data_IF_282539575949
#
_entry.id   IF_282539575949
#
_cell.length_a   1.000
_cell.length_b   1.000
_cell.length_c   1.000
_cell.angle_alpha   90.00
_cell.angle_beta   90.00
_cell.angle_gamma   90.00
#
_symmetry.space_group_name_H-M   'P 1'
#
loop_
_entity.id
_entity.type
_entity.pdbx_description
1 polymer ?
#
# COMPACT_ATOMS: atom_id res chain seq x y z
N UNK A 1 24.99 45.66 -31.31
CA UNK A 1 26.73 46.27 -30.65
C UNK A 1 27.14 47.58 -30.51
N UNK A 2 27.97 47.11 -29.75
CA UNK A 2 27.72 47.40 -28.19
C UNK A 2 28.87 48.19 -27.58
N UNK A 3 27.92 49.45 -26.44
CA UNK A 3 28.65 50.26 -25.57
C UNK A 3 28.27 49.97 -24.17
N UNK A 4 27.29 48.81 -24.13
CA UNK A 4 26.95 48.48 -22.24
C UNK A 4 27.69 47.14 -21.92
N UNK A 5 28.00 46.36 -23.16
CA UNK A 5 29.10 45.08 -22.51
C UNK A 5 30.51 45.57 -22.18
N UNK A 6 31.14 46.93 -22.16
CA UNK A 6 32.66 46.85 -21.90
C UNK A 6 32.42 47.23 -20.36
N UNK A 7 31.69 48.16 -20.35
CA UNK A 7 31.58 48.96 -19.21
C UNK A 7 31.18 48.21 -17.52
N UNK A 8 30.23 47.14 -17.88
CA UNK A 8 29.79 46.19 -16.29
C UNK A 8 30.96 44.56 -16.99
N UNK A 9 32.06 44.60 -17.62
CA UNK A 9 33.18 43.57 -17.53
C UNK A 9 34.49 44.37 -16.90
N UNK A 10 34.69 45.86 -17.29
CA UNK A 10 35.11 46.57 -16.13
C UNK A 10 34.82 46.35 -14.35
N UNK A 11 33.71 46.89 -14.20
CA UNK A 11 33.17 46.48 -12.81
C UNK A 11 33.53 45.16 -12.27
N UNK A 12 33.61 43.86 -13.15
CA UNK A 12 33.55 42.78 -12.58
C UNK A 12 35.31 42.38 -12.45
N UNK A 13 36.45 43.16 -12.72
CA UNK A 13 37.76 43.18 -13.13
C UNK A 13 38.33 43.98 -11.60
N UNK A 14 37.42 45.08 -11.84
CA UNK A 14 38.00 45.57 -10.40
C UNK A 14 37.71 45.25 -8.81
N UNK A 15 36.68 44.67 -9.11
CA UNK A 15 36.11 44.18 -7.62
C UNK A 15 37.11 42.57 -7.25
N UNK A 16 37.95 42.24 -8.30
CA UNK A 16 39.09 41.02 -8.07
C UNK A 16 40.50 41.15 -7.96
N UNK A 17 40.73 42.44 -7.35
CA UNK A 17 41.88 42.91 -7.09
C UNK A 17 42.40 43.35 -6.01
N UNK A 18 42.02 43.16 -5.06
CA UNK A 18 41.97 43.93 -3.17
C UNK A 18 41.91 43.17 -2.46
N UNK A 19 42.10 41.94 -2.09
CA UNK A 19 41.86 41.38 -0.97
C UNK A 19 43.03 40.21 -0.70
N UNK A 20 44.51 40.36 -1.05
CA UNK A 20 45.20 39.60 -0.41
C UNK A 20 46.24 40.43 0.93
N UNK A 21 45.67 39.75 2.21
CA UNK A 21 46.37 39.93 3.43
C UNK A 21 45.90 39.91 4.44
N UNK A 22 45.93 38.96 4.78
CA UNK A 22 45.22 39.20 7.00
C UNK A 22 44.48 38.51 7.31
N UNK A 23 44.60 37.09 7.46
CA UNK A 23 44.02 36.30 9.10
C UNK A 23 42.85 36.00 9.20
N UNK A 24 42.97 34.51 8.82
CA UNK A 24 42.16 33.73 10.38
C UNK A 24 40.84 33.58 10.10
N UNK A 25 40.16 32.31 9.39
CA UNK A 25 38.74 31.91 9.68
C UNK A 25 38.34 31.41 8.09
N UNK A 26 38.50 30.65 7.71
CA UNK A 26 37.91 29.23 7.22
C UNK A 26 36.47 29.47 7.40
N UNK A 27 36.26 30.27 7.20
CA UNK A 27 34.39 29.90 7.16
C UNK A 27 34.08 29.21 6.29
N UNK A 28 34.20 27.53 6.38
CA UNK A 28 33.40 26.45 5.24
C UNK A 28 32.18 26.92 5.50
N UNK A 29 31.87 27.76 4.18
CA UNK A 29 30.25 27.39 3.69
C UNK A 29 29.98 25.98 3.62
N UNK A 30 29.53 26.18 4.83
CA UNK A 30 28.06 24.78 4.76
C UNK A 30 26.94 24.61 4.33
N UNK A 31 26.56 24.76 2.94
CA UNK A 31 26.00 24.84 2.21
C UNK A 31 24.72 23.58 2.98
N UNK A 32 23.47 24.69 3.76
CA UNK A 32 22.70 23.80 4.34
C UNK A 32 21.90 22.43 3.07
N UNK A 33 22.28 21.25 3.77
CA UNK A 33 21.97 19.62 3.15
C UNK A 33 20.10 20.55 2.55
N UNK A 34 19.38 21.29 3.16
CA UNK A 34 18.10 22.09 2.49
C UNK A 34 18.17 23.02 0.91
N UNK A 35 19.49 23.53 0.93
CA UNK A 35 19.61 24.69 -0.54
C UNK A 35 19.67 23.66 -1.38
N UNK A 36 20.50 22.64 -1.50
CA UNK A 36 20.91 21.48 -3.01
C UNK A 36 19.60 21.08 -3.11
N UNK A 37 18.28 20.73 -2.62
CA UNK A 37 17.10 20.38 -2.86
C UNK A 37 16.07 21.13 -3.65
N UNK A 38 16.19 22.09 -3.97
CA UNK A 38 15.30 22.65 -4.74
C UNK A 38 15.74 21.83 -6.79
N UNK A 39 14.54 21.96 -7.21
CA UNK A 39 14.23 21.41 -8.94
C UNK A 39 14.98 22.36 -9.90
N UNK A 40 15.13 23.90 -9.38
CA UNK A 40 15.85 24.78 -9.75
C UNK A 40 17.36 24.84 -10.08
N UNK A 41 17.92 24.33 -9.11
CA UNK A 41 19.18 24.09 -9.47
C UNK A 41 19.67 22.68 -9.60
N UNK A 42 19.01 21.90 -9.68
CA UNK A 42 19.72 20.31 -10.34
C UNK A 42 18.89 20.25 -11.74
N UNK A 43 18.29 20.57 -12.84
CA UNK A 43 17.92 20.36 -14.10
C UNK A 43 18.13 22.00 -14.87
N UNK A 44 19.11 23.16 -15.11
CA UNK A 44 18.70 24.44 -15.91
C UNK A 44 17.88 24.09 -16.51
N UNK A 45 17.82 23.26 -17.64
CA UNK A 45 17.54 22.85 -18.68
C UNK A 45 15.63 22.69 -18.76
N UNK A 46 15.40 21.69 -17.90
CA UNK A 46 14.19 21.61 -17.38
C UNK A 46 13.25 22.52 -16.50
N UNK A 47 14.13 23.68 -15.74
CA UNK A 47 14.06 25.00 -15.15
C UNK A 47 13.86 25.81 -16.26
N UNK A 48 14.18 25.70 -17.60
CA UNK A 48 14.50 27.07 -18.31
C UNK A 48 12.92 26.75 -19.67
N UNK A 49 12.43 25.42 -19.35
CA UNK A 49 11.56 25.10 -19.96
C UNK A 49 10.61 25.29 -19.47
N UNK A 50 10.10 24.67 -18.15
CA UNK A 50 9.01 24.62 -17.45
C UNK A 50 9.32 25.84 -16.52
N UNK A 51 10.06 26.72 -16.30
CA UNK A 51 10.72 28.29 -15.31
C UNK A 51 10.05 29.47 -16.23
N UNK A 52 10.18 29.49 -17.55
CA UNK A 52 9.47 30.21 -18.30
C UNK A 52 7.97 30.10 -17.96
N UNK A 53 7.23 28.90 -18.24
CA UNK A 53 5.88 28.32 -18.15
C UNK A 53 5.27 28.90 -16.73
N UNK A 54 6.34 29.12 -15.67
CA UNK A 54 6.28 29.16 -14.03
C UNK A 54 6.47 30.63 -14.33
N UNK A 55 7.34 31.04 -14.17
CA UNK A 55 7.69 33.33 -14.72
C UNK A 55 6.24 33.13 -15.07
N UNK A 56 5.70 33.17 -16.41
CA UNK A 56 4.48 33.68 -16.43
C UNK A 56 3.17 33.24 -15.57
N UNK A 57 3.20 32.29 -14.86
CA UNK A 57 1.85 31.65 -13.90
C UNK A 57 2.38 32.30 -12.50
N UNK A 58 3.62 32.82 -12.45
CA UNK A 58 3.98 33.32 -10.78
C UNK A 58 3.91 34.52 -10.83
N UNK A 59 3.84 35.52 -12.41
CA UNK A 59 3.54 37.07 -12.58
C UNK A 59 2.19 37.31 -11.80
N UNK A 60 1.18 36.59 -11.45
CA UNK A 60 -0.29 36.70 -11.44
C UNK A 60 -0.58 35.24 -10.08
N UNK A 61 -0.68 35.97 -9.01
CA UNK A 61 -1.35 34.69 -7.96
C UNK A 61 -2.80 33.90 -8.94
N UNK A 62 -3.87 34.69 -9.73
CA UNK A 62 -4.46 34.09 -10.22
C UNK A 62 -4.24 32.82 -11.06
N UNK A 63 -3.17 33.00 -11.63
CA UNK A 63 -2.38 32.26 -12.36
C UNK A 63 -2.02 30.20 -11.61
N UNK A 64 -1.75 30.78 -10.24
CA UNK A 64 -1.04 29.22 -9.95
C UNK A 64 -2.13 29.12 -9.16
N UNK A 65 -3.16 29.69 -8.64
CA UNK A 65 -4.87 29.14 -8.27
C UNK A 65 -5.26 28.64 -8.90
N UNK A 66 -5.42 28.90 -10.78
CA UNK A 66 -6.17 28.07 -11.47
C UNK A 66 -4.79 27.08 -11.71
N UNK A 67 -4.01 27.28 -11.78
CA UNK A 67 -3.11 25.61 -12.32
C UNK A 67 -3.93 24.53 -10.80
N UNK A 68 -3.92 24.56 -9.79
CA UNK A 68 -4.15 23.90 -8.87
C UNK A 68 -5.47 23.08 -8.69
N UNK A 69 -6.39 24.82 -9.04
CA UNK A 69 -8.09 24.34 -8.89
C UNK A 69 -7.96 23.38 -10.69
N UNK A 70 -7.62 23.78 -11.29
CA UNK A 70 -7.78 23.08 -12.68
C UNK A 70 -7.16 21.35 -12.02
N UNK A 71 -6.10 20.53 -11.61
CA UNK A 71 -5.44 19.48 -11.29
C UNK A 71 -6.29 19.01 -10.08
N UNK A 72 -6.95 20.02 -9.01
CA UNK A 72 -8.01 19.46 -8.35
C UNK A 72 -9.62 19.17 -9.03
N UNK A 73 -10.00 19.60 -9.63
CA UNK A 73 -11.07 19.07 -10.72
C UNK A 73 -10.65 17.95 -11.75
N UNK A 74 -9.83 18.16 -12.57
CA UNK A 74 -9.24 16.61 -13.12
C UNK A 74 -9.64 15.69 -12.34
N UNK A 75 -8.85 15.49 -11.33
CA UNK A 75 -8.63 14.09 -10.25
C UNK A 75 -10.01 14.01 -9.76
N UNK A 76 -10.72 15.13 -9.72
CA UNK A 76 -12.34 14.43 -9.23
C UNK A 76 -13.14 14.33 -10.46
N UNK A 77 -13.09 14.36 -11.66
CA UNK A 77 -13.69 14.32 -13.11
C UNK A 77 -13.17 12.93 -13.22
N UNK A 78 -11.96 12.24 -12.74
CA UNK A 78 -10.80 11.17 -13.17
C UNK A 78 -11.44 10.09 -12.36
N UNK A 79 -11.51 10.75 -11.13
CA UNK A 79 -12.18 9.51 -9.76
C UNK A 79 -13.68 9.66 -9.97
N UNK A 80 -14.31 10.16 -10.09
CA UNK A 80 -16.62 9.81 -10.52
C UNK A 80 -15.92 9.23 -11.67
N UNK A 81 -15.00 9.21 -12.77
CA UNK A 81 -15.59 8.56 -13.90
C UNK A 81 -14.85 6.86 -13.51
N UNK A 82 -13.52 6.86 -13.02
CA UNK A 82 -13.36 5.40 -12.71
C UNK A 82 -13.74 4.95 -11.84
N UNK A 83 -14.61 5.05 -11.10
CA UNK A 83 -15.68 4.97 -9.42
C UNK A 83 -16.77 3.95 -10.71
N UNK A 84 -17.71 5.09 -11.26
CA UNK A 84 -18.83 4.68 -12.10
C UNK A 84 -18.51 3.94 -13.20
N UNK A 85 -17.56 3.89 -14.05
CA UNK A 85 -17.05 2.62 -15.00
C UNK A 85 -16.77 1.58 -13.77
N UNK A 86 -16.05 1.23 -12.76
CA UNK A 86 -16.18 -0.11 -12.32
C UNK A 86 -16.84 -0.53 -11.36
N UNK A 87 -17.62 0.69 -10.68
CA UNK A 87 -17.92 0.15 -9.46
C UNK A 87 -19.71 0.26 -9.87
N UNK A 88 -20.60 -0.32 -10.21
CA UNK A 88 -22.19 -0.45 -9.94
C UNK A 88 -22.85 0.21 -8.95
N UNK A 89 -22.35 -0.71 -7.88
CA UNK A 89 -22.68 -0.03 -6.43
C UNK A 89 -21.48 -0.42 -5.54
N UNK A 90 -20.93 0.43 -4.77
CA UNK A 90 -19.98 0.83 -3.90
C UNK A 90 -20.40 0.21 -2.19
N UNK A 91 -19.63 -0.58 -2.25
CA UNK A 91 -20.34 -1.63 -0.82
C UNK A 91 -20.01 -0.28 0.41
N UNK A 92 -21.03 -0.11 1.52
CA UNK A 92 -20.97 0.80 2.46
C UNK A 92 -19.10 0.84 3.03
N UNK A 93 -18.67 -0.82 3.53
CA UNK A 93 -17.51 -0.68 4.62
C UNK A 93 -16.31 -0.33 3.24
N UNK A 94 -16.47 -0.17 2.09
CA UNK A 94 -15.21 -0.03 1.14
C UNK A 94 -15.02 1.60 0.99
N UNK A 95 -16.21 2.61 1.02
CA UNK A 95 -16.69 3.80 1.17
C UNK A 95 -16.22 4.30 2.55
N UNK A 96 -16.23 3.74 3.51
CA UNK A 96 -15.44 4.15 4.51
C UNK A 96 -14.29 3.84 5.16
N UNK A 97 -13.51 2.66 4.84
CA UNK A 97 -12.19 2.37 4.70
C UNK A 97 -11.30 3.50 3.61
N UNK A 98 -11.67 3.91 2.44
CA UNK A 98 -11.55 4.62 1.47
C UNK A 98 -11.44 5.97 2.31
N UNK A 99 -12.50 6.62 3.05
CA UNK A 99 -12.79 7.84 3.72
C UNK A 99 -11.40 7.85 4.52
N UNK A 100 -11.67 6.86 5.56
CA UNK A 100 -10.64 6.50 6.82
C UNK A 100 -8.52 6.76 5.93
N UNK A 101 -8.43 6.25 4.56
CA UNK A 101 -7.31 6.32 3.78
C UNK A 101 -7.02 7.64 3.38
N UNK A 102 -8.45 8.07 3.20
CA UNK A 102 -7.87 9.64 2.56
C UNK A 102 -7.42 10.55 3.49
N UNK A 103 -8.34 10.27 4.63
CA UNK A 103 -8.05 11.35 5.70
C UNK A 103 -6.81 10.93 6.70
N UNK A 104 -6.12 9.84 6.47
CA UNK A 104 -4.31 9.33 6.81
C UNK A 104 -3.89 9.99 5.61
N UNK A 105 -3.78 9.98 4.78
CA UNK A 105 -2.99 10.72 3.18
C UNK A 105 -2.76 11.60 3.90
N UNK A 106 -4.00 12.79 3.75
CA UNK A 106 -3.76 13.84 3.77
C UNK A 106 -3.45 14.56 4.80
N UNK A 107 -3.31 13.82 6.14
CA UNK A 107 -2.51 13.81 6.99
C UNK A 107 -1.52 13.68 7.35
N UNK A 108 -1.03 12.95 6.77
CA UNK A 108 0.53 12.55 6.37
C UNK A 108 1.36 13.49 5.96
N UNK A 109 0.58 13.71 4.70
CA UNK A 109 1.14 14.33 3.57
C UNK A 109 1.28 15.92 4.03
N UNK A 110 -0.04 16.37 4.39
CA UNK A 110 -0.15 18.07 4.93
C UNK A 110 1.21 18.25 5.79
N UNK A 111 1.64 16.97 6.91
CA UNK A 111 2.41 17.43 7.68
C UNK A 111 4.27 16.75 6.94
N UNK A 112 4.20 15.96 6.16
CA UNK A 112 5.28 15.81 5.68
C UNK A 112 6.08 17.15 4.60
N UNK A 113 5.07 17.41 3.96
CA UNK A 113 5.31 18.85 3.54
C UNK A 113 5.83 19.90 4.13
N UNK A 114 5.15 20.09 5.47
CA UNK A 114 5.56 21.32 6.02
C UNK A 114 6.78 21.01 7.30
N UNK A 115 7.10 19.25 7.59
CA UNK A 115 7.84 19.24 8.32
C UNK A 115 9.36 19.29 6.88
N UNK A 116 9.21 18.67 5.58
CA UNK A 116 10.75 18.71 5.01
C UNK A 116 11.05 20.44 3.98
N UNK A 117 9.85 21.23 4.54
CA UNK A 117 10.42 22.03 3.32
C UNK A 117 10.37 23.28 4.52
N UNK A 118 11.56 24.29 4.65
CA UNK A 118 11.37 25.82 4.57
C UNK A 118 11.43 26.40 3.09
N UNK A 119 10.72 25.49 2.04
CA UNK A 119 10.80 26.28 0.54
C UNK A 119 10.16 27.75 0.42
N UNK A 120 10.46 28.14 -0.67
CA UNK A 120 9.53 28.88 -1.42
C UNK A 120 8.59 28.66 -1.96
N UNK A 121 7.51 29.13 -2.04
CA UNK A 121 5.84 28.77 -2.78
C UNK A 121 6.24 27.99 -4.19
N UNK A 122 6.99 28.34 -4.65
CA UNK A 122 7.22 27.28 -6.06
C UNK A 122 6.78 26.22 -5.61
N UNK A 123 8.07 25.49 -4.86
CA UNK A 123 8.41 24.14 -4.77
C UNK A 123 6.82 23.28 -4.15
N UNK A 124 6.38 24.48 -3.05
CA UNK A 124 5.15 23.75 -2.33
C UNK A 124 3.85 23.06 -3.18
N UNK A 125 3.98 23.68 -4.67
CA UNK A 125 2.56 23.33 -5.70
C UNK A 125 3.05 22.30 -6.69
N UNK A 126 4.44 22.32 -6.11
CA UNK A 126 4.81 21.41 -7.63
C UNK A 126 4.81 19.29 -6.36
N UNK A 127 4.86 19.31 -5.20
CA UNK A 127 4.66 18.85 -4.17
C UNK A 127 3.05 18.58 -4.20
N UNK A 128 1.97 19.47 -4.22
CA UNK A 128 0.84 19.41 -3.60
C UNK A 128 0.14 18.62 -4.79
N UNK A 129 0.55 19.04 -6.33
CA UNK A 129 0.16 18.82 -7.51
C UNK A 129 0.35 16.61 -7.50
N UNK A 130 1.73 16.84 -7.52
CA UNK A 130 2.59 15.21 -7.40
C UNK A 130 1.36 14.58 -6.40
N UNK A 131 1.63 14.96 -4.95
CA UNK A 131 1.05 14.49 -4.09
C UNK A 131 -0.66 13.96 -3.94
N UNK A 132 -1.51 14.86 -4.36
CA UNK A 132 -2.36 15.10 -5.23
C UNK A 132 -3.14 13.84 -6.24
N UNK A 133 -1.78 13.63 -6.95
CA UNK A 133 -1.83 13.24 -7.72
C UNK A 133 -1.69 11.25 -7.66
N UNK A 134 -0.84 11.29 -7.02
CA UNK A 134 -0.57 9.82 -6.31
C UNK A 134 -1.31 9.57 -5.33
N UNK A 135 -2.18 9.93 -4.51
CA UNK A 135 -3.41 9.81 -3.51
C UNK A 135 -4.35 9.37 -4.39
N UNK A 136 -5.15 9.96 -5.51
CA UNK A 136 -5.98 9.66 -6.39
C UNK A 136 -5.61 8.17 -6.40
N UNK A 137 -4.25 8.32 -7.28
CA UNK A 137 -3.75 7.03 -7.60
C UNK A 137 -4.22 5.60 -6.62
N UNK A 138 -3.42 6.14 -5.20
CA UNK A 138 -3.58 5.16 -3.87
C UNK A 138 -4.95 4.91 -3.54
N UNK A 139 -5.59 5.71 -3.62
CA UNK A 139 -7.09 5.59 -3.31
C UNK A 139 -8.11 4.75 -3.89
N UNK A 140 -8.01 4.97 -5.94
CA UNK A 140 -8.55 4.07 -6.55
C UNK A 140 -7.61 2.65 -6.27
N UNK A 141 -6.99 2.55 -6.07
CA UNK A 141 -5.97 1.26 -6.09
C UNK A 141 -6.85 0.37 -4.83
N UNK A 142 -6.71 1.33 -3.54
CA UNK A 142 -6.91 0.55 -2.33
C UNK A 142 -8.79 0.21 -2.60
N UNK A 143 -9.55 1.12 -3.33
CA UNK A 143 -10.94 0.98 -3.04
C UNK A 143 -11.17 -0.40 -4.34
N UNK A 144 -10.48 -0.94 -5.07
CA UNK A 144 -10.57 -1.89 -6.06
C UNK A 144 -9.83 -2.98 -4.86
N UNK A 145 -9.05 -2.72 -4.47
CA UNK A 145 -8.65 -3.94 -3.20
C UNK A 145 -9.64 -4.75 -2.85
N UNK A 146 -10.76 -3.55 -2.09
CA UNK A 146 -11.65 -3.72 -0.82
C UNK A 146 -12.89 -4.05 -1.75
N UNK A 147 -13.30 -3.87 -2.66
CA UNK A 147 -14.06 -4.51 -3.78
C UNK A 147 -13.97 -5.84 -3.99
N UNK A 148 -12.74 -6.04 -4.29
CA UNK A 148 -12.45 -7.67 -4.81
C UNK A 148 -12.48 -8.48 -3.64
N UNK A 149 -12.31 -7.79 -2.56
CA UNK A 149 -12.07 -8.75 -1.23
C UNK A 149 -13.30 -9.26 -0.57
N UNK A 150 -14.07 -8.01 -0.76
CA UNK A 150 -16.12 -7.70 -0.69
C UNK A 150 -15.97 -9.12 -1.63
N UNK A 151 -16.19 -8.94 -3.18
CA UNK A 151 -17.10 -9.79 -3.97
C UNK A 151 -16.23 -11.09 -3.38
N UNK A 152 -14.80 -11.51 -3.41
CA UNK A 152 -14.95 -12.69 -2.83
C UNK A 152 -14.87 -13.30 -1.67
N UNK A 153 -14.90 -12.38 -0.58
CA UNK A 153 -15.91 -13.06 0.14
C UNK A 153 -17.62 -13.80 0.22
N UNK A 154 -18.21 -12.73 0.00
CA UNK A 154 -19.62 -13.67 -0.51
C UNK A 154 -19.93 -13.98 -1.80
N UNK A 155 -19.13 -14.61 -2.52
CA UNK A 155 -18.95 -15.15 -4.03
C UNK A 155 -20.21 -14.38 -5.14
N UNK A 156 -20.19 -13.37 -4.71
CA UNK A 156 -21.75 -12.52 -5.43
C UNK A 156 -21.25 -13.09 -6.86
N UNK A 157 -20.77 -13.20 -7.82
CA UNK A 157 -20.66 -12.86 -8.84
C UNK A 157 -19.70 -13.74 -9.24
N UNK A 158 -19.80 -15.24 -9.72
CA UNK A 158 -18.88 -15.86 -10.53
C UNK A 158 -18.82 -15.61 -12.32
N UNK A 159 -18.08 -14.25 -12.48
CA UNK A 159 -18.06 -13.92 -13.66
C UNK A 159 -16.86 -13.12 -13.83
N UNK A 160 -15.94 -12.98 -14.51
CA UNK A 160 -14.90 -12.32 -14.12
C UNK A 160 -14.83 -10.63 -14.76
N UNK A 161 -14.83 -9.82 -13.62
CA UNK A 161 -15.36 -8.55 -13.93
C UNK A 161 -14.22 -7.88 -15.19
N UNK A 162 -13.76 -8.24 -15.87
CA UNK A 162 -12.86 -7.24 -16.86
C UNK A 162 -12.66 -5.89 -16.90
N UNK A 163 -13.88 -4.76 -16.61
CA UNK A 163 -13.40 -4.10 -15.71
C UNK A 163 -12.50 -3.33 -14.67
N UNK A 164 -12.75 -3.69 -13.87
CA UNK A 164 -11.61 -4.10 -12.45
C UNK A 164 -10.05 -4.52 -12.82
N UNK A 165 -9.45 -5.31 -14.30
CA UNK A 165 -8.62 -5.72 -14.50
C UNK A 165 -8.30 -4.67 -15.26
N UNK A 166 -8.87 -3.90 -16.47
CA UNK A 166 -8.38 -2.89 -17.06
C UNK A 166 -8.17 -1.48 -16.23
N UNK A 167 -9.13 -1.55 -15.10
CA UNK A 167 -8.09 -0.17 -14.14
C UNK A 167 -7.01 -0.56 -12.93
N UNK A 168 -6.89 -1.69 -12.89
CA UNK A 168 -5.84 -2.50 -12.36
C UNK A 168 -4.63 -2.25 -13.32
N UNK A 169 -4.84 -2.41 -14.74
CA UNK A 169 -3.72 -2.33 -15.58
C UNK A 169 -3.50 -0.73 -15.84
N UNK A 170 -4.42 -0.04 -16.21
CA UNK A 170 -4.51 1.38 -16.38
C UNK A 170 -3.78 2.15 -14.90
N UNK A 171 -4.10 1.53 -13.80
CA UNK A 171 -3.15 1.87 -12.69
C UNK A 171 -2.00 1.95 -12.61
N UNK A 172 -1.57 0.22 -12.64
CA UNK A 172 -0.09 -0.10 -12.93
C UNK A 172 0.42 0.83 -14.01
N UNK A 173 0.21 1.06 -14.88
CA UNK A 173 0.57 1.59 -15.85
C UNK A 173 1.04 2.86 -15.61
N UNK A 174 -0.06 3.90 -15.63
CA UNK A 174 0.06 5.59 -15.35
C UNK A 174 0.77 5.14 -13.78
N UNK A 175 0.75 5.03 -12.84
CA UNK A 175 2.46 5.14 -12.01
C UNK A 175 3.27 4.93 -11.93
N UNK A 176 3.87 3.76 -12.47
CA UNK A 176 5.03 3.17 -13.65
C UNK A 176 4.97 4.84 -14.39
N UNK A 177 4.59 5.17 -15.12
CA UNK A 177 5.01 6.34 -16.64
C UNK A 177 5.16 7.71 -14.75
N UNK A 178 4.38 7.98 -14.52
CA UNK A 178 4.43 8.63 -13.34
C UNK A 178 5.66 9.00 -12.90
N UNK A 179 6.11 7.73 -11.98
CA UNK A 179 7.15 7.71 -11.27
C UNK A 179 8.30 7.32 -11.74
N UNK A 180 8.50 7.02 -12.95
CA UNK A 180 9.67 7.20 -14.57
C UNK A 180 9.65 8.52 -14.67
N UNK A 181 8.46 9.63 -15.23
CA UNK A 181 8.37 10.99 -15.05
C UNK A 181 8.76 11.93 -13.84
N UNK A 182 8.46 11.31 -13.00
CA UNK A 182 9.30 11.68 -11.82
C UNK A 182 11.53 11.45 -11.05
N UNK A 183 11.67 10.51 -11.76
CA UNK A 183 13.22 10.01 -11.86
C UNK A 183 13.83 10.89 -12.68
N UNK A 184 13.38 11.14 -14.25
CA UNK A 184 13.96 11.77 -14.85
C UNK A 184 13.64 13.25 -14.53
N UNK A 185 12.86 14.01 -14.20
CA UNK A 185 12.45 15.07 -14.10
C UNK A 185 12.86 16.11 -12.64
N UNK A 186 12.39 15.27 -11.67
CA UNK A 186 12.00 15.46 -10.50
C UNK A 186 12.85 15.27 -9.05
N UNK A 187 14.22 14.43 -9.94
CA UNK A 187 15.76 14.17 -8.92
C UNK A 187 15.56 14.53 -7.78
N UNK A 188 15.76 15.64 -7.03
CA UNK A 188 15.70 16.07 -5.70
C UNK A 188 14.54 15.19 -4.83
N UNK A 189 13.08 15.98 -5.50
CA UNK A 189 11.95 14.99 -5.08
C UNK A 189 11.77 14.05 -4.89
N UNK A 190 12.26 12.77 -5.31
CA UNK A 190 12.35 11.44 -6.06
C UNK A 190 12.78 10.67 -4.92
N UNK A 191 13.57 11.25 -4.30
CA UNK A 191 13.66 9.77 -2.83
C UNK A 191 12.65 9.68 -2.41
N UNK A 192 11.44 11.01 -2.21
CA UNK A 192 9.76 10.59 -1.54
C UNK A 192 9.14 10.30 -2.45
N UNK A 193 9.01 10.25 -3.72
CA UNK A 193 8.47 10.42 -4.60
C UNK A 193 8.14 8.61 -5.11
N UNK A 194 9.48 8.52 -4.89
CA UNK A 194 10.14 7.03 -5.40
C UNK A 194 8.78 5.84 -4.34
N UNK A 195 8.95 5.89 -3.73
CA UNK A 195 8.34 5.59 -1.96
C UNK A 195 7.63 4.89 -2.16
N UNK A 196 6.40 6.55 -2.42
CA UNK A 196 4.75 6.56 -2.99
C UNK A 196 4.85 5.51 -4.04
N UNK A 197 5.49 5.65 -5.07
CA UNK A 197 5.18 5.14 -6.71
C UNK A 197 5.39 3.73 -6.16
N UNK A 198 6.60 3.33 -5.42
CA UNK A 198 6.79 1.83 -5.25
C UNK A 198 5.52 1.19 -4.34
N UNK A 199 5.42 1.63 -3.51
CA UNK A 199 3.84 0.90 -2.47
C UNK A 199 2.55 1.42 -3.38
N UNK A 200 2.48 2.22 -4.39
CA UNK A 200 1.10 1.82 -5.01
C UNK A 200 1.58 0.93 -6.17
N UNK A 201 2.49 0.88 -6.39
CA UNK A 201 3.13 -0.96 -7.46
C UNK A 201 2.63 -1.74 -6.71
N UNK A 202 3.31 -2.13 -5.86
CA UNK A 202 3.21 -3.06 -5.35
C UNK A 202 1.77 -3.69 -4.28
N UNK A 203 1.00 -2.49 -4.04
CA UNK A 203 -0.91 -2.59 -4.07
C UNK A 203 -1.39 -3.12 -4.68
N UNK A 204 -1.18 -2.64 -6.02
CA UNK A 204 -1.77 -2.91 -7.25
C UNK A 204 -1.50 -4.18 -7.81
N UNK A 205 -0.38 -4.35 -7.98
CA UNK A 205 0.33 -5.40 -8.05
C UNK A 205 -0.33 -6.98 -7.26
N UNK A 206 -0.70 -6.50 -6.08
CA UNK A 206 -0.58 -7.79 -5.15
C UNK A 206 -2.49 -8.08 -5.35
N UNK A 207 -3.28 -6.78 -5.66
CA UNK A 207 -4.78 -7.00 -5.42
C UNK A 207 -4.73 -7.59 -6.96
N UNK A 208 -3.86 -7.53 -8.40
CA UNK A 208 -3.65 -8.14 -9.71
C UNK A 208 -3.64 -9.81 -9.64
N UNK A 209 -2.52 -9.86 -8.83
CA UNK A 209 -2.46 -10.93 -8.08
C UNK A 209 -3.83 -12.03 -7.51
N UNK A 210 -4.26 -11.56 -6.68
CA UNK A 210 -5.65 -11.98 -5.77
C UNK A 210 -6.15 -11.82 -7.22
N UNK A 211 -6.45 -11.23 -7.80
CA UNK A 211 -7.82 -11.63 -8.71
C UNK A 211 -7.35 -12.39 -10.19
N UNK A 212 -6.14 -12.34 -10.48
CA UNK A 212 -5.39 -13.37 -11.11
C UNK A 212 -5.96 -14.50 -10.88
N UNK A 213 -5.32 -14.97 -9.49
CA UNK A 213 -5.80 -16.24 -8.74
C UNK A 213 -7.20 -16.51 -8.48
N UNK A 214 -8.02 -15.95 -8.26
CA UNK A 214 -9.42 -15.98 -8.32
C UNK A 214 -9.55 -16.29 -9.81
N UNK A 215 -9.49 -15.83 -10.81
CA UNK A 215 -10.40 -15.60 -12.39
C UNK A 215 -9.69 -17.38 -12.52
N UNK A 216 -8.05 -17.91 -12.19
CA UNK A 216 -7.56 -18.85 -12.56
C UNK A 216 -8.59 -20.25 -11.69
N UNK A 217 -9.19 -20.22 -10.87
CA UNK A 217 -9.65 -21.02 -10.19
C UNK A 217 -10.80 -21.21 -11.37
N UNK A 218 -11.27 -20.10 -11.62
CA UNK A 218 -12.75 -20.42 -12.12
C UNK A 218 -12.51 -20.91 -13.37
N UNK A 219 -11.38 -20.79 -14.69
CA UNK A 219 -11.15 -21.29 -15.75
C UNK A 219 -10.41 -22.73 -15.60
N UNK A 220 -9.80 -22.83 -14.33
CA UNK A 220 -8.72 -23.77 -14.32
C UNK A 220 -9.17 -24.97 -12.96
N UNK A 221 -10.35 -26.06 -12.96
CA UNK A 221 -10.78 -26.49 -12.08
C UNK A 221 -9.54 -27.44 -11.31
N UNK A 222 -8.30 -27.89 -11.91
CA UNK A 222 -7.16 -28.40 -11.44
C UNK A 222 -6.11 -27.61 -10.93
N UNK A 223 -6.45 -26.64 -10.31
CA UNK A 223 -4.91 -26.68 -9.51
C UNK A 223 -4.69 -27.09 -8.65
N UNK A 224 -3.13 -26.98 -8.19
CA UNK A 224 -2.49 -28.36 -7.56
C UNK A 224 -2.43 -27.28 -5.93
N UNK A 225 -2.46 -28.01 -4.93
CA UNK A 225 -2.27 -27.27 -3.82
C UNK A 225 -1.11 -26.65 -3.06
N UNK A 226 0.19 -26.70 -3.84
CA UNK A 226 1.16 -26.12 -4.10
C UNK A 226 1.47 -24.60 -4.78
N UNK A 227 0.68 -24.70 -5.57
CA UNK A 227 -0.03 -23.03 -5.89
C UNK A 227 -0.50 -22.19 -5.14
N UNK A 228 -1.81 -22.88 -4.61
CA UNK A 228 -2.62 -22.45 -3.64
C UNK A 228 -2.14 -21.75 -2.24
N UNK A 229 -0.70 -22.54 -1.77
CA UNK A 229 -0.03 -22.31 -0.77
C UNK A 229 1.22 -21.10 -1.21
N UNK A 230 1.55 -20.97 -2.25
CA UNK A 230 2.80 -19.96 -3.07
C UNK A 230 1.97 -18.86 -3.59
N UNK A 231 0.68 -18.71 -3.50
CA UNK A 231 -0.19 -17.43 -3.70
C UNK A 231 -0.32 -16.77 -2.49
N UNK A 232 -1.00 -17.45 -1.35
CA UNK A 232 -0.83 -17.22 -0.22
C UNK A 232 0.02 -16.60 0.45
N UNK A 233 1.20 -17.24 0.45
CA UNK A 233 2.73 -16.68 0.84
C UNK A 233 3.31 -15.58 0.19
N UNK A 234 2.88 -15.26 -1.26
CA UNK A 234 3.40 -14.49 -1.85
C UNK A 234 2.25 -12.99 -1.28
N UNK A 235 1.26 -13.40 -0.85
CA UNK A 235 0.02 -12.33 -0.58
C UNK A 235 0.57 -11.95 0.77
N UNK A 236 0.86 -12.89 1.84
CA UNK A 236 1.39 -12.15 3.13
C UNK A 236 3.24 -11.30 2.80
N UNK A 237 4.02 -11.81 2.14
CA UNK A 237 5.09 -11.23 2.12
C UNK A 237 5.08 -9.83 0.96
N UNK A 238 3.87 -9.48 0.50
CA UNK A 238 3.51 -8.19 -0.27
C UNK A 238 2.94 -7.50 0.89
N UNK A 239 2.04 -8.20 1.35
CA UNK A 239 1.46 -7.36 2.33
C UNK A 239 2.38 -6.88 3.38
N UNK A 240 3.59 -7.58 3.74
CA UNK A 240 4.70 -7.38 4.90
C UNK A 240 5.74 -6.27 4.15
N UNK A 241 5.55 -6.66 3.00
CA UNK A 241 6.53 -5.47 2.46
C UNK A 241 6.45 -4.27 2.03
N UNK A 242 4.84 -3.97 1.75
CA UNK A 242 3.77 -2.86 1.74
C UNK A 242 3.88 -2.01 2.84
N UNK A 243 4.19 -2.92 4.48
CA UNK A 243 4.02 -2.09 5.19
C UNK A 243 5.50 -1.82 5.59
N UNK A 244 6.31 -2.60 5.55
CA UNK A 244 7.75 -1.73 5.58
C UNK A 244 7.94 -0.98 4.63
N UNK A 245 7.32 -0.65 3.59
CA UNK A 245 7.97 0.16 3.07
C UNK A 245 7.15 1.44 3.29
N UNK A 246 5.99 1.50 3.59
CA UNK A 246 5.33 2.72 4.73
C UNK A 246 6.38 2.88 5.55
N UNK A 247 6.72 2.04 6.45
CA UNK A 247 7.30 2.87 8.15
C UNK A 247 8.94 3.16 7.17
N UNK A 248 9.51 2.52 6.31
CA UNK A 248 10.64 3.05 5.75
C UNK A 248 10.64 4.68 4.97
N UNK A 249 9.15 4.92 4.35
CA UNK A 249 9.07 6.01 4.33
C UNK A 249 8.94 7.00 4.88
N UNK A 250 8.06 6.63 6.69
CA UNK A 250 7.94 7.53 7.50
C UNK A 250 9.45 7.48 8.19
N UNK A 251 9.65 6.81 8.30
CA UNK A 251 11.94 6.97 8.96
C UNK A 251 12.24 8.13 8.04
N UNK A 252 12.29 7.63 6.45
CA UNK A 252 13.08 8.34 5.86
C UNK A 252 12.63 10.14 6.04
N UNK A 253 11.64 10.20 5.90
CA UNK A 253 11.39 11.70 6.14
C UNK A 253 11.49 12.03 7.69
N UNK A 254 11.53 11.42 8.61
CA UNK A 254 11.73 11.78 9.58
C UNK A 254 12.99 12.09 10.06
N UNK A 255 13.77 11.52 9.40
CA UNK A 255 15.65 11.81 9.31
C UNK A 255 15.99 12.89 8.82
N UNK A 256 14.95 13.28 7.54
CA UNK A 256 15.10 14.65 7.16
C UNK A 256 14.20 15.67 7.60
N UNK A 257 13.52 15.90 8.71
CA UNK A 257 12.80 16.60 9.02
C UNK A 257 13.84 16.66 10.33
N UNK A 258 14.58 15.84 10.66
CA UNK A 258 15.34 16.06 12.04
C UNK A 258 14.30 16.17 13.81
N UNK A 259 15.04 15.36 14.12
CA UNK A 259 14.99 15.32 15.91
C UNK A 259 13.96 16.50 16.45
N UNK A 260 13.03 16.91 16.63
CA UNK A 260 12.54 17.53 17.48
C UNK A 260 10.78 17.51 18.33
N UNK A 261 10.63 17.77 18.81
CA UNK A 261 9.26 17.79 19.97
C UNK A 261 8.48 18.37 20.24
N UNK A 262 7.89 18.13 18.66
CA UNK A 262 6.71 18.89 18.46
C UNK A 262 5.59 18.23 18.40
N UNK A 263 4.61 18.45 18.27
CA UNK A 263 3.14 18.14 18.33
C UNK A 263 3.09 16.59 17.23
N UNK A 264 3.59 17.33 15.68
CA UNK A 264 3.80 16.72 14.79
C UNK A 264 4.13 15.65 14.90
N UNK A 265 5.57 15.37 15.49
CA UNK A 265 6.44 14.28 15.62
C UNK A 265 5.77 13.18 16.99
N UNK A 266 4.96 13.67 17.46
CA UNK A 266 4.26 12.81 18.90
C UNK A 266 2.65 12.02 17.50
N UNK A 267 2.76 12.89 16.75
CA UNK A 267 1.43 12.31 15.76
C UNK A 267 2.34 11.64 14.60
N UNK A 268 3.48 11.71 14.14
CA UNK A 268 4.13 10.76 13.61
C UNK A 268 4.45 9.26 14.63
N UNK A 269 4.88 9.43 15.25
CA UNK A 269 4.97 8.02 16.10
C UNK A 269 4.25 7.55 15.86
N UNK A 270 2.50 8.00 16.49
CA UNK A 270 1.48 7.56 16.52
C UNK A 270 1.07 6.39 15.84
N UNK A 271 1.59 7.23 14.59
CA UNK A 271 1.18 6.55 12.67
C UNK A 271 1.88 5.22 13.15
N UNK A 272 3.40 5.23 13.03
CA UNK A 272 4.59 4.30 13.12
C UNK A 272 4.28 3.40 14.23
N UNK A 273 3.52 3.77 15.11
CA UNK A 273 3.33 2.68 16.61
C UNK A 273 2.03 1.56 15.82
N UNK A 274 1.05 2.30 14.82
CA UNK A 274 -0.24 1.48 14.71
C UNK A 274 0.55 0.89 13.56
N UNK A 275 1.08 1.20 12.56
CA UNK A 275 2.03 0.02 11.73
C UNK A 275 2.63 -0.66 11.83
N UNK A 276 3.44 -0.80 13.14
CA UNK A 276 4.05 -1.55 13.77
C UNK A 276 3.10 -3.07 14.07
N UNK A 277 1.78 -2.65 14.97
CA UNK A 277 1.38 -3.42 15.50
C UNK A 277 0.92 -4.56 14.17
N UNK A 278 0.27 -3.38 13.25
CA UNK A 278 -0.54 -4.18 11.89
C UNK A 278 0.72 -4.91 11.20
N UNK A 279 1.99 -4.73 11.03
CA UNK A 279 3.39 -5.30 10.81
C UNK A 279 3.58 -6.74 11.81
N UNK A 280 3.37 -6.59 13.36
CA UNK A 280 3.31 -7.76 14.14
C UNK A 280 2.04 -8.84 13.76
N UNK A 281 1.02 -8.40 13.70
CA UNK A 281 -0.41 -9.01 13.33
C UNK A 281 0.18 -9.88 11.77
N UNK A 282 0.53 -9.07 11.21
CA UNK A 282 0.45 -10.04 9.67
C UNK A 282 1.79 -10.93 9.30
N UNK A 283 2.84 -10.46 10.66
CA UNK A 283 4.09 -11.31 10.76
C UNK A 283 3.84 -12.86 11.34
N UNK A 284 2.82 -12.39 12.57
CA UNK A 284 2.19 -13.80 13.36
C UNK A 284 1.78 -14.26 12.19
N UNK A 285 0.49 -14.00 11.57
CA UNK A 285 -0.32 -14.27 10.98
C UNK A 285 0.48 -15.26 9.51
N UNK A 286 1.37 -14.56 9.62
CA UNK A 286 2.43 -15.75 8.18
C UNK A 286 2.89 -16.84 9.08
N UNK A 287 3.68 -16.86 10.28
CA UNK A 287 4.10 -17.91 11.23
C UNK A 287 2.77 -18.89 11.67
N UNK A 288 1.29 -18.33 11.67
CA UNK A 288 0.64 -19.41 11.82
C UNK A 288 -0.09 -20.05 10.84
N UNK A 289 0.05 -19.56 9.65
CA UNK A 289 -0.06 -20.06 8.04
C UNK A 289 0.96 -21.21 8.05
N UNK A 290 2.11 -20.98 8.09
CA UNK A 290 3.27 -21.83 7.64
C UNK A 290 3.28 -22.81 9.00
N UNK A 291 2.96 -23.08 10.10
CA UNK A 291 2.69 -23.90 11.10
C UNK A 291 1.00 -24.99 10.87
N UNK A 292 0.38 -24.23 10.43
CA UNK A 292 -0.72 -24.57 10.07
C UNK A 292 -0.72 -25.67 8.26
N UNK A 293 0.26 -25.30 7.60
CA UNK A 293 0.35 -25.77 6.55
C UNK A 293 1.17 -26.86 6.65
N UNK A 294 1.93 -26.86 7.93
CA UNK A 294 2.65 -27.89 8.48
C UNK A 294 1.97 -29.25 8.87
N UNK A 295 1.39 -29.04 9.74
CA UNK A 295 0.50 -29.75 10.47
C UNK A 295 -0.22 -30.41 9.52
N UNK A 296 -0.74 -29.81 8.33
CA UNK A 296 -1.70 -30.16 7.53
C UNK A 296 -1.44 -31.49 6.87
N UNK A 297 -0.09 -31.07 6.23
CA UNK A 297 0.72 -32.26 5.19
C UNK A 297 1.02 -33.51 6.47
N UNK A 298 1.43 -33.26 7.89
CA UNK A 298 2.14 -34.11 8.64
C UNK A 298 0.74 -35.14 9.35
N UNK A 299 -0.62 -34.52 9.78
CA UNK A 299 -0.95 -35.09 10.58
C UNK A 299 -2.25 -35.58 9.76
N UNK A 300 -2.98 -35.50 8.31
CA UNK A 300 -4.07 -35.95 7.54
C UNK A 300 -3.64 -36.06 6.33
N UNK A 301 -3.78 -37.48 6.08
CA UNK A 301 -3.07 -37.99 4.77
C UNK A 301 -4.37 -37.51 4.02
N UNK A 302 -3.68 -37.52 2.44
CA UNK A 302 -4.92 -37.79 1.14
C UNK A 302 -5.79 -38.61 1.21
N UNK A 303 -7.08 -38.84 0.88
CA UNK A 303 -7.85 -39.40 0.43
C UNK A 303 -7.53 -39.81 -0.64
N UNK A 304 -7.63 -41.01 -1.03
CA UNK A 304 -7.67 -41.69 -2.67
C UNK A 304 -8.88 -41.44 -3.39
N UNK A 305 -8.41 -41.13 -4.94
CA UNK A 305 -9.82 -41.27 -5.76
C UNK A 305 -10.96 -42.14 -5.91
N UNK A 306 -10.42 -43.58 -4.80
CA UNK A 306 -11.62 -44.51 -4.81
C UNK A 306 -12.24 -44.36 -3.60
N UNK A 307 -11.55 -44.05 -2.65
CA UNK A 307 -12.54 -43.49 -1.43
C UNK A 307 -13.57 -42.18 -1.44
N UNK A 308 -12.82 -41.45 -1.83
CA UNK A 308 -13.74 -39.75 -2.62
C UNK A 308 -14.97 -40.81 -3.43
N UNK A 309 -14.93 -41.51 -4.31
CA UNK A 309 -15.81 -41.93 -5.41
C UNK A 309 -16.42 -43.15 -4.28
N UNK A 310 -16.74 -43.43 -3.47
CA UNK A 310 -17.31 -44.52 -2.35
C UNK A 310 -17.90 -43.79 -1.06
N UNK A 311 -17.36 -42.42 -0.87
CA UNK A 311 -17.79 -41.66 0.07
C UNK A 311 -18.63 -40.45 -0.54
N UNK A 312 -20.26 -40.38 -0.69
CA UNK A 312 -21.10 -39.74 -1.29
C UNK A 312 -21.24 -38.61 -1.04
N UNK A 313 -20.48 -38.20 0.24
CA UNK A 313 -20.86 -36.98 0.83
C UNK A 313 -20.26 -35.21 0.49
N UNK A 314 -20.95 -34.23 0.99
CA UNK A 314 -20.73 -32.97 0.62
C UNK A 314 -19.45 -32.88 1.84
N UNK A 315 -18.68 -31.61 1.31
CA UNK A 315 -17.67 -31.35 2.15
C UNK A 315 -17.69 -30.93 3.25
N UNK A 316 -17.27 -31.36 4.33
CA UNK A 316 -18.00 -31.35 6.20
C UNK A 316 -17.27 -29.50 6.65
N UNK A 317 -16.78 -29.16 5.72
CA UNK A 317 -16.52 -27.45 5.97
C UNK A 317 -17.34 -26.55 5.50
N UNK A 318 -17.48 -26.59 3.70
CA UNK A 318 -18.10 -26.26 2.88
C UNK A 318 -19.33 -26.32 2.03
N UNK A 319 -19.50 -27.82 1.97
CA UNK A 319 -20.58 -28.41 1.91
C UNK A 319 -20.67 -28.09 0.01
N UNK A 320 -20.21 -28.67 -0.26
CA UNK A 320 -19.66 -28.24 -1.91
C UNK A 320 -19.36 -29.79 -1.74
N UNK A 321 -19.20 -30.12 -3.39
CA UNK A 321 -19.04 -31.65 -4.07
C UNK A 321 -17.19 -31.40 -4.07
N UNK A 322 -17.08 -32.82 -3.14
CA UNK A 322 -15.09 -33.06 -3.35
C UNK A 322 -14.68 -33.40 -4.91
N UNK A 323 -13.82 -33.07 -5.39
CA UNK A 323 -12.58 -32.98 -6.14
C UNK A 323 -11.48 -33.60 -5.47
N UNK A 324 -10.63 -33.49 -4.46
CA UNK A 324 -9.62 -33.67 -3.92
C UNK A 324 -9.61 -33.12 -2.16
N UNK A 325 -9.22 -34.13 -1.48
CA UNK A 325 -10.09 -34.44 0.06
C UNK A 325 -8.71 -34.77 0.82
N UNK A 326 -8.59 -33.98 1.64
CA UNK A 326 -8.08 -34.72 2.86
C UNK A 326 -9.14 -35.38 4.33
N UNK A 327 -8.65 -36.51 4.38
CA UNK A 327 -9.28 -37.23 5.62
C UNK A 327 -9.10 -37.10 6.77
N UNK A 328 -9.66 -36.43 7.92
CA UNK A 328 -10.19 -36.61 9.28
C UNK A 328 -9.77 -37.22 10.16
N UNK A 329 -9.49 -37.59 11.39
CA UNK A 329 -9.55 -38.67 12.00
C UNK A 329 -10.93 -39.81 12.29
N UNK A 330 -11.99 -38.80 12.49
CA UNK A 330 -13.32 -39.25 12.24
C UNK A 330 -13.76 -40.02 10.93
N UNK A 331 -12.38 -39.65 10.00
CA UNK A 331 -13.46 -40.51 8.43
C UNK A 331 -14.16 -39.77 7.92
N UNK A 332 -14.17 -38.47 8.04
CA UNK A 332 -14.97 -37.30 7.60
C UNK A 332 -14.01 -36.23 6.13
N UNK A 333 -14.51 -36.14 5.01
CA UNK A 333 -13.88 -35.94 4.05
C UNK A 333 -14.37 -34.35 4.01
N UNK A 334 -12.56 -33.34 3.97
CA UNK A 334 -12.87 -31.97 3.81
C UNK A 334 -11.90 -31.55 2.30
N UNK A 335 -12.24 -30.54 1.65
CA UNK A 335 -11.49 -29.95 0.59
C UNK A 335 -10.46 -29.13 1.38
N UNK A 336 -9.18 -29.47 1.02
CA UNK A 336 -7.88 -28.55 1.11
C UNK A 336 -8.08 -27.47 0.69
N UNK A 337 -9.42 -27.01 1.04
CA UNK A 337 -9.61 -25.28 0.57
C UNK A 337 -8.76 -23.91 1.12
N UNK A 338 -8.10 -23.21 0.02
CA UNK A 338 -7.52 -22.09 0.25
C UNK A 338 -7.49 -21.45 1.67
N UNK A 339 -6.63 -21.71 3.06
CA UNK A 339 -6.83 -20.86 3.85
C UNK A 339 -6.77 -19.82 3.75
N UNK A 340 -8.24 -18.59 4.19
CA UNK A 340 -7.84 -17.56 3.80
C UNK A 340 -7.12 -16.42 4.20
N UNK A 341 -6.35 -16.18 3.28
CA UNK A 341 -5.10 -15.14 3.98
C UNK A 341 -5.54 -13.82 4.69
N UNK A 342 -6.53 -13.70 5.20
CA UNK A 342 -7.32 -12.71 5.80
C UNK A 342 -7.29 -13.51 7.59
N UNK A 343 -7.51 -14.39 8.16
CA UNK A 343 -8.58 -15.13 8.76
C UNK A 343 -8.12 -16.59 9.56
N UNK A 344 -6.91 -16.63 9.34
CA UNK A 344 -6.28 -18.13 9.91
C UNK A 344 -6.73 -18.64 10.92
N UNK A 345 -6.94 -17.37 11.60
CA UNK A 345 -7.91 -17.88 13.13
C UNK A 345 -9.15 -18.30 13.30
N UNK A 346 -10.16 -17.71 12.09
CA UNK A 346 -11.37 -17.79 12.23
C UNK A 346 -10.96 -19.42 11.29
N UNK A 347 -10.35 -19.63 10.37
CA UNK A 347 -10.40 -21.28 9.72
C UNK A 347 -10.11 -21.81 10.76
N UNK A 348 -9.06 -21.61 11.31
CA UNK A 348 -8.82 -22.64 12.72
C UNK A 348 -9.58 -22.72 14.10
N UNK A 349 -10.34 -22.05 14.17
CA UNK A 349 -12.00 -21.94 14.55
C UNK A 349 -13.10 -23.14 14.42
N UNK A 350 -13.27 -22.88 13.01
CA UNK A 350 -14.08 -23.27 12.49
C UNK A 350 -13.68 -24.61 11.78
N UNK A 351 -12.19 -25.10 11.86
CA UNK A 351 -11.98 -26.61 12.09
C UNK A 351 -11.99 -27.28 13.13
N UNK A 352 -11.70 -26.59 14.41
CA UNK A 352 -11.53 -26.96 15.99
C UNK A 352 -13.23 -27.03 16.17
N UNK A 353 -14.47 -26.22 15.60
CA UNK A 353 -16.11 -26.44 15.70
C UNK A 353 -16.22 -28.05 15.11
N UNK A 354 -15.92 -27.82 13.92
CA UNK A 354 -16.27 -29.15 12.70
C UNK A 354 -15.22 -30.38 13.30
N UNK A 355 -14.42 -30.60 14.14
CA UNK A 355 -13.50 -31.13 14.83
C UNK A 355 -14.49 -31.61 15.86
N UNK A 356 -14.77 -31.20 16.82
CA UNK A 356 -15.08 -30.93 18.09
C UNK A 356 -16.97 -31.73 18.23
N UNK A 357 -17.30 -30.87 16.76
CA UNK A 357 -18.97 -31.69 16.95
C UNK A 357 -18.84 -33.37 16.17
N UNK A 358 -17.95 -33.67 16.00
CA UNK A 358 -17.76 -35.01 15.52
C UNK A 358 -16.59 -35.68 16.93
N UNK A 359 -16.37 -35.31 18.12
CA UNK A 359 -15.69 -36.37 18.72
C UNK A 359 -14.22 -35.66 18.87
N UNK A 360 -13.14 -35.56 18.22
CA UNK A 360 -12.14 -35.34 18.10
C UNK A 360 -11.58 -33.63 18.73
N UNK A 361 -10.73 -33.67 19.88
CA UNK A 361 -10.06 -32.47 20.24
C UNK A 361 -8.66 -32.63 20.29
N UNK A 362 -8.78 -32.31 18.55
CA UNK A 362 -7.19 -32.49 17.99
C UNK A 362 -6.65 -31.25 17.41
N UNK A 363 -7.19 -29.88 17.75
CA UNK A 363 -6.51 -28.82 16.92
C UNK A 363 -5.73 -27.76 18.06
N UNK A 364 -6.29 -28.35 19.56
CA UNK A 364 -5.57 -27.70 21.17
C UNK A 364 -4.47 -28.49 21.47
N UNK A 365 -4.03 -29.81 20.60
CA UNK A 365 -3.22 -30.55 20.91
C UNK A 365 -1.75 -30.36 20.81
N UNK A 366 -1.33 -29.58 19.64
CA UNK A 366 -0.25 -29.63 18.26
C UNK A 366 1.06 -28.48 19.66
N UNK A 367 1.79 -28.98 20.14
CA UNK A 367 2.86 -28.61 20.67
C UNK A 367 3.90 -27.19 19.83
N UNK A 368 3.00 -25.64 19.48
CA UNK A 368 3.37 -24.34 18.49
C UNK A 368 2.73 -23.34 18.88
N UNK A 369 1.12 -24.14 19.41
CA UNK A 369 -0.39 -23.27 19.36
C UNK A 369 -0.22 -23.28 20.73
N UNK A 370 0.63 -22.44 21.55
CA UNK A 370 0.42 -22.14 22.86
C UNK A 370 -0.49 -20.88 23.02
N UNK A 371 -1.85 -21.09 24.09
CA UNK A 371 -2.50 -20.07 24.35
C UNK A 371 -1.36 -18.66 24.79
N UNK A 372 -0.11 -18.51 24.78
CA UNK A 372 0.75 -17.41 25.07
C UNK A 372 0.62 -16.77 23.43
N UNK A 373 0.90 -17.49 22.53
CA UNK A 373 1.14 -16.62 21.22
C UNK A 373 -0.22 -16.09 20.59
N UNK A 374 -1.57 -16.92 21.37
CA UNK A 374 -2.54 -16.28 21.21
C UNK A 374 -3.30 -14.71 22.28
N UNK A 375 -2.55 -15.45 23.53
CA UNK A 375 -3.20 -14.35 24.58
C UNK A 375 -2.41 -12.91 24.15
N UNK A 376 -1.50 -12.89 23.69
CA UNK A 376 -0.60 -11.49 23.10
C UNK A 376 -1.47 -11.09 22.09
N UNK A 377 -1.95 -11.46 21.60
CA UNK A 377 -3.28 -11.17 20.47
C UNK A 377 -4.41 -10.62 20.86
N UNK A 378 -4.79 -11.02 21.56
CA UNK A 378 -6.48 -11.13 22.26
C UNK A 378 -6.42 -9.62 23.37
N UNK A 379 -5.57 -8.56 23.43
CA UNK A 379 -5.71 -7.36 24.40
C UNK A 379 -6.12 -6.27 23.23
N UNK A 380 -6.01 -6.47 22.26
CA UNK A 380 -6.15 -5.29 21.18
C UNK A 380 -7.17 -4.93 20.61
N UNK A 381 -8.37 -5.81 20.38
CA UNK A 381 -9.23 -5.99 19.79
C UNK A 381 -10.33 -5.46 20.42
N UNK A 382 -10.31 -5.99 21.85
CA UNK A 382 -11.78 -5.44 22.82
C UNK A 382 -12.81 -3.84 22.77
N UNK A 383 -11.93 -3.26 22.21
CA UNK A 383 -12.53 -1.86 21.80
C UNK A 383 -13.44 -1.49 20.76
N UNK A 384 -13.58 -2.76 19.26
CA UNK A 384 -14.47 -2.11 18.72
C UNK A 384 -15.41 -3.34 18.14
N UNK A 385 -16.58 -3.62 18.78
CA UNK A 385 -17.27 -4.59 18.15
C UNK A 385 -19.28 -4.22 18.91
N UNK A 386 -19.94 -3.71 17.86
CA UNK A 386 -21.24 -3.63 18.08
C UNK A 386 -21.47 -4.87 18.36
N UNK A 387 -22.27 -4.91 19.22
CA UNK A 387 -22.87 -6.44 19.54
C UNK A 387 -24.29 -6.64 18.96
N UNK A 388 -24.12 -7.94 17.61
CA UNK A 388 -25.51 -8.50 17.29
C UNK A 388 -25.79 -9.30 18.48
N UNK A 389 -27.34 -9.02 18.73
CA UNK A 389 -27.87 -9.92 19.62
C UNK A 389 -28.53 -11.15 18.68
N UNK A 390 -27.85 -12.21 19.38
CA UNK A 390 -28.84 -13.12 18.62
C UNK A 390 -30.42 -13.70 18.11
N UNK A 391 -31.10 -14.47 17.05
CA UNK A 391 -31.77 -15.21 17.19
C UNK A 391 -31.77 -16.21 16.33
N UNK A 392 -32.24 -17.58 16.60
CA UNK A 392 -32.38 -18.72 15.71
C UNK A 392 -32.60 -19.06 14.81
#
# INVERSE_FOLDING_TARGET
>A
MPEGLQSRKKAIQSTTTQTSASGKGEEIYTMTYLETFTVRNYNPELWCQVGALFEYSTQHYSSILALVASNIVLLLITSVSSVSWVFDSVPISAGQNTYDRLLNFILFKLFSVRAVLDTEWEDLIIWACCYSTFGYLYLISGLCRDYLDYNNRYQVRARVQWRVVGTLIGLFSSTSVIGIGCYYYLKPLFSLLVIEALTILLDTAQTFVKYVSFASEFFVQTRGETCDDAVCLLEYLTDIGIILLSIAHYLHIFVISGFSLNIINVIFLLNVRSLFTKLNTKVCGLSAFRLVTQCMETQFPDATDKEIAEFDDTCSICCDTLDKAKKLPCSHLFHRRRIPSGDVKEWISQLSDASNEHGSDLVMATPGINSSNMATFNSDQHNNAPGVGGRF
#
